data_IF_938002353464
#
_entry.id   IF_938002353464
#
_cell.length_a   1.000
_cell.length_b   1.000
_cell.length_c   1.000
_cell.angle_alpha   90.00
_cell.angle_beta   90.00
_cell.angle_gamma   90.00
#
_symmetry.space_group_name_H-M   'P 1'
#
loop_
_entity.id
_entity.type
_entity.pdbx_description
1 polymer ?
#
# COMPACT_ATOMS: atom_id res chain seq x y z
N UNK A 1 -28.60 18.23 -3.58
CA UNK A 1 -27.62 16.92 -4.86
C UNK A 1 -28.65 15.69 -4.44
N UNK A 2 -28.81 15.79 -5.92
CA UNK A 2 -29.19 13.98 -5.83
C UNK A 2 -27.78 12.82 -6.00
N UNK A 3 -28.81 11.59 -6.23
CA UNK A 3 -27.76 10.39 -6.07
C UNK A 3 -26.93 10.27 -7.09
N UNK A 4 -27.91 10.78 -8.53
CA UNK A 4 -27.20 10.81 -9.79
C UNK A 4 -25.93 11.65 -10.09
N UNK A 5 -25.87 12.89 -9.34
CA UNK A 5 -24.90 13.93 -8.74
C UNK A 5 -23.63 13.45 -8.45
N UNK A 6 -24.20 12.72 -7.26
CA UNK A 6 -23.01 12.49 -6.55
C UNK A 6 -22.09 10.78 -7.21
N UNK A 7 -22.69 9.79 -7.40
CA UNK A 7 -22.25 8.76 -8.53
C UNK A 7 -21.35 9.35 -9.82
N UNK A 8 -22.12 10.43 -10.46
CA UNK A 8 -20.90 11.09 -11.38
C UNK A 8 -19.78 11.90 -10.85
N UNK A 9 -19.70 12.71 -9.23
CA UNK A 9 -18.80 13.27 -9.11
C UNK A 9 -17.83 11.98 -8.22
N UNK A 10 -18.22 10.89 -7.88
CA UNK A 10 -17.24 9.89 -7.37
C UNK A 10 -16.87 9.30 -8.47
N UNK A 11 -17.76 8.95 -9.82
CA UNK A 11 -16.81 8.40 -11.25
C UNK A 11 -15.98 9.20 -12.05
N UNK A 12 -16.43 10.18 -11.70
CA UNK A 12 -15.04 11.57 -12.33
C UNK A 12 -13.59 11.42 -11.36
N UNK A 13 -13.83 11.30 -9.90
CA UNK A 13 -12.79 11.17 -9.32
C UNK A 13 -12.28 9.70 -9.36
N UNK A 14 -12.31 8.48 -9.66
CA UNK A 14 -12.08 7.42 -10.03
C UNK A 14 -11.21 7.32 -11.46
N UNK A 15 -11.95 8.51 -12.48
CA UNK A 15 -11.06 8.44 -13.97
C UNK A 15 -9.52 8.50 -14.13
N UNK A 16 -9.17 9.39 -12.59
CA UNK A 16 -7.77 9.94 -13.22
C UNK A 16 -6.95 8.76 -11.74
N UNK A 17 -7.57 7.61 -10.90
CA UNK A 17 -6.78 7.31 -10.41
C UNK A 17 -7.80 6.41 -9.26
N UNK A 18 -7.11 5.16 -8.48
CA UNK A 18 -7.61 3.93 -8.20
C UNK A 18 -7.96 4.81 -6.27
N UNK A 19 -9.33 4.90 -5.97
CA UNK A 19 -9.31 5.60 -4.54
C UNK A 19 -9.77 4.34 -3.86
N UNK A 20 -9.41 4.50 -2.48
CA UNK A 20 -9.86 3.74 -0.91
C UNK A 20 -11.32 4.25 -1.32
N UNK A 21 -12.08 3.50 -0.45
CA UNK A 21 -13.41 4.20 -0.35
C UNK A 21 -13.34 5.03 0.77
N UNK A 22 -12.23 5.09 1.54
CA UNK A 22 -12.36 5.87 3.12
C UNK A 22 -11.75 7.61 2.00
N UNK A 23 -10.99 6.94 0.96
CA UNK A 23 -10.67 8.47 0.40
C UNK A 23 -11.70 9.00 -0.72
N UNK A 24 -12.21 8.27 -1.48
CA UNK A 24 -13.61 8.65 -2.25
C UNK A 24 -14.59 8.99 -1.34
N UNK A 25 -15.20 8.65 0.09
CA UNK A 25 -16.22 9.07 1.00
C UNK A 25 -15.76 10.44 1.20
N UNK A 26 -13.98 10.90 1.80
CA UNK A 26 -13.43 11.97 2.12
C UNK A 26 -13.79 13.03 0.66
N UNK A 27 -13.89 12.80 -0.33
CA UNK A 27 -14.34 13.77 -1.45
C UNK A 27 -15.69 13.95 -1.66
N UNK A 28 -16.18 12.80 -1.07
CA UNK A 28 -18.19 13.32 -1.02
C UNK A 28 -18.27 14.23 0.00
N UNK A 29 -18.02 14.32 0.97
CA UNK A 29 -18.14 14.87 1.99
C UNK A 29 -17.53 16.04 2.01
N UNK A 30 -16.41 16.12 1.46
CA UNK A 30 -15.83 17.50 1.12
C UNK A 30 -16.62 18.45 0.03
N UNK A 31 -17.56 17.77 -0.79
CA UNK A 31 -18.48 18.54 -1.59
C UNK A 31 -19.95 18.11 -1.06
N UNK A 32 -20.07 18.05 0.26
CA UNK A 32 -21.35 18.77 0.84
C UNK A 32 -22.22 17.61 0.76
N UNK A 33 -22.04 16.55 0.01
CA UNK A 33 -22.95 15.13 0.15
C UNK A 33 -23.18 14.34 1.52
N UNK A 34 -24.34 13.93 2.02
CA UNK A 34 -24.74 13.58 3.51
C UNK A 34 -23.61 12.34 3.64
N UNK A 35 -24.27 11.91 4.46
CA UNK A 35 -23.66 10.69 5.23
C UNK A 35 -24.12 9.43 4.61
N UNK A 36 -25.46 9.79 4.58
CA UNK A 36 -26.50 8.38 3.88
C UNK A 36 -26.03 8.05 2.58
N UNK A 37 -26.30 9.81 1.78
CA UNK A 37 -26.05 9.63 0.32
C UNK A 37 -24.85 8.90 0.04
N UNK A 38 -23.46 9.22 0.98
CA UNK A 38 -22.41 9.05 0.57
C UNK A 38 -22.22 7.30 0.98
N UNK A 39 -23.09 7.25 1.63
CA UNK A 39 -23.23 5.59 1.69
C UNK A 39 -23.49 4.92 0.65
N UNK A 40 -24.79 4.91 0.69
CA UNK A 40 -25.43 4.54 -0.60
C UNK A 40 -24.31 4.48 -1.93
N UNK A 41 -24.15 5.27 -2.37
CA UNK A 41 -23.00 5.71 -3.60
C UNK A 41 -22.04 5.09 -3.44
N UNK A 42 -20.74 4.44 -2.39
CA UNK A 42 -20.30 3.92 -2.29
C UNK A 42 -20.41 2.35 -1.77
N UNK A 43 -21.55 1.63 -1.92
CA UNK A 43 -21.95 0.49 -1.79
C UNK A 43 -22.35 0.27 -3.26
N UNK A 44 -23.09 0.69 -3.97
CA UNK A 44 -22.91 0.63 -5.49
C UNK A 44 -21.83 0.47 -5.95
N UNK A 45 -20.86 1.72 -5.62
CA UNK A 45 -20.14 0.93 -6.50
C UNK A 45 -18.96 0.42 -6.07
N UNK A 46 -19.40 -0.03 -4.72
CA UNK A 46 -18.48 -1.80 -5.19
C UNK A 46 -19.04 -2.44 -5.29
N UNK A 47 -20.45 -2.35 -4.80
CA UNK A 47 -21.34 -3.64 -5.85
C UNK A 47 -20.96 -3.94 -7.44
N UNK A 48 -20.61 -2.86 -8.19
CA UNK A 48 -20.65 -2.48 -9.36
C UNK A 48 -18.67 -3.44 -9.96
N UNK A 49 -18.19 -2.78 -8.70
CA UNK A 49 -16.43 -3.08 -8.97
C UNK A 49 -15.46 -1.62 -9.52
N UNK A 50 -16.37 -0.68 -9.22
CA UNK A 50 -15.28 0.62 -9.71
C UNK A 50 -14.49 1.11 -7.91
N UNK A 51 -14.98 0.36 -6.96
CA UNK A 51 -14.50 1.15 -5.53
C UNK A 51 -13.95 -0.85 -4.65
N UNK A 52 -12.60 -1.09 -4.60
CA UNK A 52 -12.16 -2.11 -4.02
C UNK A 52 -10.95 -1.76 -3.35
N UNK A 53 -11.08 -1.96 -2.46
CA UNK A 53 -10.41 -1.85 -1.10
C UNK A 53 -8.72 -2.91 -1.45
N UNK A 54 -9.40 -3.78 -1.53
CA UNK A 54 -9.02 -5.58 -1.70
C UNK A 54 -7.91 -5.35 -2.85
N UNK A 55 -8.57 -4.97 -4.28
CA UNK A 55 -7.81 -4.48 -5.41
C UNK A 55 -7.08 -3.68 -5.17
N UNK A 56 -7.24 -2.23 -4.00
CA UNK A 56 -5.98 -1.29 -4.49
C UNK A 56 -5.21 -2.09 -3.77
N UNK A 57 -4.86 -2.42 -2.18
CA UNK A 57 -4.01 -2.63 -1.53
C UNK A 57 -3.27 -3.77 -2.12
N UNK A 58 -3.58 -4.55 -3.22
CA UNK A 58 -2.81 -6.05 -3.74
C UNK A 58 -1.89 -4.77 -5.14
N UNK A 59 -2.60 -4.13 -5.73
CA UNK A 59 -1.94 -3.69 -6.84
C UNK A 59 -1.47 -2.55 -6.49
N UNK A 60 -1.38 -1.87 -5.55
CA UNK A 60 -0.42 -0.74 -4.82
C UNK A 60 1.15 -1.63 -3.82
N UNK A 61 0.60 -2.57 -2.86
CA UNK A 61 1.73 -3.33 -2.49
C UNK A 61 2.53 -4.08 -3.76
N UNK A 62 1.96 -4.82 -4.66
CA UNK A 62 3.03 -4.76 -5.94
C UNK A 62 3.98 -4.15 -6.31
N UNK A 63 3.15 -2.57 -6.34
CA UNK A 63 4.50 -1.19 -6.88
C UNK A 63 5.47 -0.98 -6.01
N UNK A 64 4.69 -0.81 -4.67
CA UNK A 64 5.22 -0.22 -3.78
C UNK A 64 6.67 -1.49 -3.66
N UNK A 65 6.14 -2.82 -3.87
CA UNK A 65 7.43 -3.54 -3.24
C UNK A 65 8.56 -3.25 -4.68
N UNK A 66 8.09 -3.38 -6.16
CA UNK A 66 8.95 -3.33 -6.84
C UNK A 66 9.98 -1.85 -6.71
N UNK A 67 9.45 -0.85 -6.48
CA UNK A 67 10.08 0.50 -6.06
C UNK A 67 11.13 -0.03 -4.46
N UNK A 68 11.37 -0.90 -3.88
CA UNK A 68 12.28 -1.45 -3.20
C UNK A 68 11.67 -1.17 -1.87
N UNK A 69 10.18 -0.93 -1.70
CA UNK A 69 9.39 -0.64 -0.04
C UNK A 69 9.91 -2.03 0.92
N UNK A 70 9.76 -1.90 2.07
CA UNK A 70 9.81 -3.34 2.99
C UNK A 70 8.28 -3.27 3.23
N UNK A 71 7.80 -3.93 3.78
CA UNK A 71 6.08 -4.61 4.37
C UNK A 71 5.69 -3.36 5.35
N UNK A 72 6.76 -2.79 6.18
CA UNK A 72 6.27 -1.78 7.43
C UNK A 72 6.07 -0.32 6.27
N UNK A 73 6.92 -0.01 5.45
CA UNK A 73 6.32 1.57 4.98
C UNK A 73 5.52 1.38 3.73
N UNK A 74 5.17 -0.02 3.26
CA UNK A 74 3.39 -0.45 2.34
C UNK A 74 2.50 0.00 3.67
N UNK A 75 2.75 -0.57 4.43
CA UNK A 75 1.41 -0.69 5.34
C UNK A 75 1.36 0.67 5.78
N UNK A 76 2.56 1.49 6.47
CA UNK A 76 2.05 3.06 6.09
C UNK A 76 1.24 3.49 4.99
N UNK A 77 1.61 3.06 4.15
CA UNK A 77 1.34 3.86 2.70
C UNK A 77 -0.44 3.66 3.00
N UNK A 78 -0.93 2.51 2.62
CA UNK A 78 -2.13 1.68 2.37
C UNK A 78 -2.96 2.18 3.87
N UNK A 79 -2.62 2.27 5.25
CA UNK A 79 -3.58 2.11 5.92
C UNK A 79 -3.39 3.98 5.89
N UNK A 80 -2.84 5.07 5.95
CA UNK A 80 -2.82 6.16 5.40
C UNK A 80 -3.53 6.37 4.55
N UNK A 81 -4.23 5.48 3.75
CA UNK A 81 -5.49 5.83 2.68
C UNK A 81 -6.19 5.08 2.84
N UNK A 82 -7.20 4.98 3.96
CA UNK A 82 -7.94 4.01 4.68
C UNK A 82 -7.59 2.59 4.70
N UNK A 83 -7.12 1.94 4.53
CA UNK A 83 -7.49 0.42 3.95
C UNK A 83 -7.12 -0.13 5.16
N UNK A 84 -7.95 -1.11 5.47
CA UNK A 84 -8.18 -1.70 6.87
C UNK A 84 -6.53 -2.66 7.17
N UNK A 85 -6.52 -2.87 7.88
CA UNK A 85 -5.12 -3.86 8.43
C UNK A 85 -5.66 -5.05 8.08
N UNK A 86 -6.18 -5.44 8.09
CA UNK A 86 -6.63 -7.11 7.44
C UNK A 86 -6.36 -7.05 6.21
N UNK A 87 -6.68 -6.28 5.28
CA UNK A 87 -6.36 -6.21 3.68
C UNK A 87 -5.17 -5.93 3.43
N UNK A 88 -4.68 -5.15 4.44
CA UNK A 88 -3.38 -4.97 4.34
C UNK A 88 -2.58 -6.25 4.23
N UNK A 89 -2.75 -6.63 5.79
CA UNK A 89 -1.70 -7.88 5.49
C UNK A 89 -1.91 -9.24 4.29
N UNK A 90 -3.30 -9.25 4.42
CA UNK A 90 -3.91 -10.28 3.08
C UNK A 90 -2.63 -9.81 1.64
N UNK A 91 -2.66 -8.24 1.50
CA UNK A 91 -1.94 -8.12 0.39
C UNK A 91 -0.31 -8.28 0.47
N UNK A 92 0.00 -8.06 1.77
CA UNK A 92 1.61 -8.47 2.06
C UNK A 92 1.68 -9.69 1.85
N UNK A 93 0.59 -10.64 2.16
CA UNK A 93 1.37 -11.98 2.13
C UNK A 93 1.17 -12.60 0.97
N UNK A 94 0.94 -11.82 -0.05
CA UNK A 94 1.08 -12.00 -1.87
C UNK A 94 1.99 -11.51 -2.23
N UNK A 95 2.83 -10.56 -1.50
CA UNK A 95 4.21 -10.57 -2.06
C UNK A 95 5.43 -11.37 -1.85
N UNK A 96 6.88 -11.50 -2.50
CA UNK A 96 7.37 -12.76 -1.94
C UNK A 96 7.62 -12.23 -0.79
N UNK A 97 8.66 -13.09 0.04
CA UNK A 97 9.10 -13.15 1.27
C UNK A 97 9.72 -11.53 1.51
N UNK A 98 9.69 -11.32 2.32
CA UNK A 98 10.20 -9.56 2.92
C UNK A 98 12.09 -9.50 3.10
N UNK A 99 12.43 -10.86 3.04
CA UNK A 99 14.18 -10.90 2.86
C UNK A 99 14.46 -11.78 1.38
N UNK A 100 13.50 -12.26 0.77
CA UNK A 100 13.84 -12.60 -0.48
C UNK A 100 14.29 -10.74 -1.51
N UNK A 101 12.99 -10.45 -0.94
CA UNK A 101 13.11 -8.83 -1.25
C UNK A 101 14.03 -7.66 -1.01
N UNK A 102 14.93 -8.08 -0.34
CA UNK A 102 15.64 -7.16 1.06
C UNK A 102 16.90 -7.45 0.08
N UNK A 103 17.26 -9.09 -0.25
CA UNK A 103 18.53 -9.63 -0.81
C UNK A 103 18.16 -9.57 -2.27
N UNK A 104 17.32 -8.53 -3.08
CA UNK A 104 17.20 -8.29 -4.23
C UNK A 104 17.72 -6.96 -4.40
N UNK A 105 17.36 -6.00 -3.35
CA UNK A 105 17.47 -5.09 -3.22
C UNK A 105 19.51 -5.23 -3.18
N UNK A 106 19.70 -5.28 -2.02
CA UNK A 106 20.94 -5.34 -1.73
C UNK A 106 22.08 -5.89 -2.94
N UNK A 107 21.23 -7.10 -3.83
CA UNK A 107 22.34 -7.56 -5.14
C UNK A 107 22.54 -5.99 -6.03
N UNK A 108 21.72 -5.17 -6.06
CA UNK A 108 21.71 -4.45 -6.52
C UNK A 108 22.76 -3.18 -6.30
N UNK A 109 22.65 -3.04 -5.10
CA UNK A 109 23.38 -1.89 -3.97
C UNK A 109 24.88 -2.40 -3.67
N UNK A 110 25.03 -3.22 -3.58
CA UNK A 110 26.34 -4.13 -2.87
C UNK A 110 26.16 -4.32 -1.22
N UNK A 111 26.83 -5.20 -0.74
CA UNK A 111 26.43 -5.76 0.37
C UNK A 111 26.94 -5.06 1.34
N UNK A 112 26.40 -3.92 2.06
CA UNK A 112 27.53 -3.42 3.40
C UNK A 112 26.64 -2.71 4.34
N UNK A 113 27.18 -2.24 5.06
CA UNK A 113 26.66 -1.49 6.25
C UNK A 113 25.28 -0.35 5.43
N UNK A 114 25.89 0.65 5.01
CA UNK A 114 25.36 1.24 4.29
C UNK A 114 23.79 0.89 3.35
N UNK A 115 23.87 -0.35 3.05
CA UNK A 115 22.70 -0.92 2.35
C UNK A 115 21.77 -1.00 3.45
N UNK A 116 21.89 -1.95 4.25
CA UNK A 116 21.65 -2.32 5.53
C UNK A 116 20.72 -1.12 6.11
N UNK A 117 21.37 -0.04 5.97
CA UNK A 117 20.65 1.31 7.07
C UNK A 117 19.37 1.76 5.64
N UNK A 118 20.09 1.71 4.69
CA UNK A 118 18.95 1.95 3.69
C UNK A 118 17.76 1.04 3.58
N UNK A 119 17.56 -0.23 3.91
CA UNK A 119 16.49 -1.04 4.22
C UNK A 119 15.77 -0.76 5.23
N UNK A 120 16.62 -0.63 6.28
CA UNK A 120 15.89 -0.53 7.40
C UNK A 120 14.97 1.03 7.15
N UNK A 121 15.46 1.85 6.49
CA UNK A 121 14.66 3.25 6.21
C UNK A 121 13.75 2.85 5.52
N UNK A 122 13.82 1.70 4.24
CA UNK A 122 12.83 1.37 3.31
C UNK A 122 11.58 0.51 3.85
N UNK A 123 11.61 0.50 5.59
CA UNK A 123 10.90 0.03 5.83
C UNK A 123 10.68 -1.72 5.89
N UNK A 124 12.13 -2.01 5.87
CA UNK A 124 12.70 -3.89 6.27
C UNK A 124 12.39 -4.14 7.65
N UNK A 125 11.79 -5.07 8.04
CA UNK A 125 12.23 -5.37 9.20
C UNK A 125 13.38 -6.17 9.90
N UNK A 126 13.39 -5.85 10.51
CA UNK A 126 15.21 -6.55 11.37
C UNK A 126 14.82 -7.68 11.38
N UNK A 127 13.98 -8.83 11.23
CA UNK A 127 13.68 -10.22 10.45
C UNK A 127 14.38 -10.21 9.34
N UNK A 128 13.81 -9.72 8.00
CA UNK A 128 14.30 -9.84 6.94
C UNK A 128 15.97 -9.69 6.95
N UNK A 129 16.24 -8.59 7.17
CA UNK A 129 17.73 -8.32 7.50
C UNK A 129 18.91 -9.05 8.61
N UNK A 130 18.37 -9.97 9.01
CA UNK A 130 19.24 -10.79 9.78
C UNK A 130 20.41 -11.66 9.41
N UNK A 131 20.68 -11.64 8.11
CA UNK A 131 20.54 -12.30 7.61
C UNK A 131 22.41 -11.20 6.85
N UNK A 132 21.61 -9.96 6.57
CA UNK A 132 22.69 -8.98 6.54
C UNK A 132 23.88 -8.86 7.27
N UNK A 133 23.14 -9.02 8.96
CA UNK A 133 23.68 -8.40 10.20
C UNK A 133 24.72 -9.66 9.96
N UNK A 134 24.34 -10.87 10.23
CA UNK A 134 25.25 -12.35 10.18
C UNK A 134 26.28 -11.83 9.33
N UNK A 135 26.22 -11.66 7.91
CA UNK A 135 27.34 -11.28 6.96
C UNK A 135 28.34 -10.45 7.37
N UNK A 136 27.79 -9.57 7.86
CA UNK A 136 28.51 -8.39 8.30
C UNK A 136 29.40 -8.46 9.98
N UNK A 137 28.68 -9.10 10.22
CA UNK A 137 29.44 -10.02 11.42
C UNK A 137 30.35 -10.65 11.42
N UNK A 138 30.48 -11.49 10.30
CA UNK A 138 31.42 -12.53 9.58
C UNK A 138 32.42 -11.94 8.60
N UNK A 139 32.38 -10.82 8.39
CA UNK A 139 33.20 -9.59 7.73
C UNK A 139 33.28 -10.38 6.08
N UNK A 140 32.11 -10.26 5.68
CA UNK A 140 31.53 -10.94 4.38
C UNK A 140 31.04 -10.23 3.59
N UNK A 141 30.91 -8.66 4.40
CA UNK A 141 30.24 -7.41 3.45
C UNK A 141 31.26 -6.75 3.39
N UNK A 142 32.32 -6.89 2.48
CA UNK A 142 33.41 -5.39 2.47
C UNK A 142 32.79 -4.23 1.83
#
# INVERSE_FOLDING_TARGET
>A
MGDRDAIDLALGALRFRDLSAAELDARLDARGIECAERHEVLETLARAGYVSDERLAHTRAAALAERGCGDALIRVDLEGRGVASELVGRALETLEAERVRAERVAARRGWSPATIRYLAARGFSEEALETFVARDADGAIG
#
